data_IF_369092914968
#
_entry.id   IF_369092914968
#
_cell.length_a   1.000
_cell.length_b   1.000
_cell.length_c   1.000
_cell.angle_alpha   90.00
_cell.angle_beta   90.00
_cell.angle_gamma   90.00
#
_symmetry.space_group_name_H-M   'P 1'
#
loop_
_entity.id
_entity.type
_entity.pdbx_description
1 polymer ?
#
# COMPACT_ATOMS: atom_id res chain seq x y z
N UNK A 1 18.42 -53.14 28.69
CA UNK A 1 19.52 -52.11 28.31
C UNK A 1 18.85 -51.42 27.01
N UNK A 2 18.91 -52.50 26.19
CA UNK A 2 19.00 -51.97 24.44
C UNK A 2 17.87 -51.41 24.28
N UNK A 3 16.30 -51.72 24.84
CA UNK A 3 15.42 -50.78 24.63
C UNK A 3 15.82 -49.11 25.05
N UNK A 4 15.90 -49.07 26.06
CA UNK A 4 16.62 -47.63 27.15
C UNK A 4 17.53 -46.80 26.30
N UNK A 5 18.59 -47.84 25.28
CA UNK A 5 19.36 -47.33 24.17
C UNK A 5 18.62 -46.49 22.98
N UNK A 6 17.83 -46.98 22.36
CA UNK A 6 16.80 -46.87 21.55
C UNK A 6 15.82 -45.69 21.66
N UNK A 7 15.49 -45.23 22.51
CA UNK A 7 14.45 -44.59 23.40
C UNK A 7 15.45 -43.51 23.24
N UNK A 8 16.67 -43.20 23.83
CA UNK A 8 17.26 -42.13 24.03
C UNK A 8 17.70 -41.66 22.81
N UNK A 9 18.19 -42.63 21.81
CA UNK A 9 18.96 -42.39 20.34
C UNK A 9 17.46 -41.61 19.72
N UNK A 10 16.16 -41.90 19.54
CA UNK A 10 15.33 -41.81 18.90
C UNK A 10 14.73 -40.29 19.75
N UNK A 11 14.72 -40.29 20.63
CA UNK A 11 15.22 -38.77 21.72
C UNK A 11 15.77 -38.14 21.06
N UNK A 12 17.06 -38.30 21.06
CA UNK A 12 18.03 -36.70 20.80
C UNK A 12 17.96 -36.90 19.20
N UNK A 13 18.09 -37.47 18.12
CA UNK A 13 17.83 -37.24 16.92
C UNK A 13 16.16 -36.61 16.45
N UNK A 14 14.98 -36.85 17.38
CA UNK A 14 14.12 -36.21 17.71
C UNK A 14 14.77 -34.92 17.87
N UNK A 15 15.32 -34.33 18.69
CA UNK A 15 15.35 -33.18 19.50
C UNK A 15 16.15 -31.93 18.51
N UNK A 16 17.44 -32.66 18.01
CA UNK A 16 18.35 -32.17 16.51
C UNK A 16 17.61 -32.24 15.67
N UNK A 17 16.86 -33.03 15.19
CA UNK A 17 16.39 -32.24 14.05
C UNK A 17 15.16 -31.16 14.35
N UNK A 18 14.42 -31.08 14.87
CA UNK A 18 13.85 -29.97 15.78
C UNK A 18 14.51 -28.73 15.93
N UNK A 19 15.44 -28.82 16.49
CA UNK A 19 16.21 -27.22 16.85
C UNK A 19 16.88 -27.40 15.22
N UNK A 20 17.50 -27.99 14.75
CA UNK A 20 17.65 -27.76 13.64
C UNK A 20 17.05 -26.63 12.64
N UNK A 21 15.49 -27.33 12.59
CA UNK A 21 14.58 -27.12 11.69
C UNK A 21 14.45 -25.62 12.55
N UNK A 22 14.05 -25.38 13.83
CA UNK A 22 13.32 -24.93 14.37
C UNK A 22 13.23 -23.12 13.15
N UNK A 23 14.90 -22.35 13.49
CA UNK A 23 15.40 -21.51 12.46
C UNK A 23 14.54 -21.19 11.18
N UNK A 24 14.11 -22.46 10.45
CA UNK A 24 13.54 -22.42 9.17
C UNK A 24 11.93 -22.40 9.34
N UNK A 25 11.45 -22.49 10.43
CA UNK A 25 9.95 -22.57 11.01
C UNK A 25 10.00 -20.72 10.60
N UNK A 26 10.45 -20.03 10.53
CA UNK A 26 10.33 -18.66 10.77
C UNK A 26 10.12 -17.79 9.11
N UNK A 27 11.26 -18.98 8.24
CA UNK A 27 11.04 -18.84 7.05
C UNK A 27 9.84 -19.20 5.97
N UNK A 28 8.59 -19.96 7.12
CA UNK A 28 7.50 -20.78 5.91
C UNK A 28 6.49 -19.48 5.66
N UNK A 29 7.02 -18.24 6.52
CA UNK A 29 5.31 -17.13 6.47
C UNK A 29 6.52 -16.34 5.15
N UNK A 30 7.80 -16.54 4.72
CA UNK A 30 8.13 -15.48 3.56
C UNK A 30 7.82 -16.79 2.36
N UNK A 31 8.00 -17.87 2.58
CA UNK A 31 6.99 -18.28 1.17
C UNK A 31 6.03 -18.46 1.02
N UNK A 32 4.97 -18.35 2.13
CA UNK A 32 3.65 -17.91 2.27
C UNK A 32 2.78 -16.64 1.99
N UNK A 33 4.05 -15.74 1.54
CA UNK A 33 2.86 -14.32 2.18
C UNK A 33 1.45 -14.75 1.93
N UNK A 34 0.00 -14.46 2.86
CA UNK A 34 -0.93 -14.70 2.39
C UNK A 34 -0.76 -13.14 1.77
N UNK A 35 -1.74 -13.21 0.72
CA UNK A 35 -2.61 -12.39 -0.06
C UNK A 35 -3.34 -11.42 0.99
N UNK A 36 -3.24 -10.51 1.46
CA UNK A 36 -4.39 -9.51 2.17
C UNK A 36 -5.44 -9.19 1.52
N UNK A 37 -6.25 -10.01 1.52
CA UNK A 37 -7.76 -10.57 1.39
C UNK A 37 -8.32 -9.47 1.77
N UNK A 38 -8.49 -8.04 1.07
CA UNK A 38 -9.13 -6.77 2.18
C UNK A 38 -10.65 -7.83 1.95
N UNK A 39 -10.96 -7.12 4.10
CA UNK A 39 -12.16 -8.06 4.02
C UNK A 39 -13.06 -7.72 3.26
N UNK A 40 -14.41 -8.79 3.10
CA UNK A 40 -15.06 -8.78 2.30
C UNK A 40 -15.73 -7.52 1.74
N UNK A 41 -15.31 -6.86 0.82
CA UNK A 41 -15.60 -5.60 0.15
C UNK A 41 -16.26 -6.24 -1.21
N UNK A 42 -17.31 -6.26 -1.05
CA UNK A 42 -18.74 -6.78 -2.38
C UNK A 42 -19.03 -5.47 -2.84
N UNK A 43 -18.30 -4.55 -3.92
CA UNK A 43 -18.77 -3.93 -4.75
C UNK A 43 -19.81 -3.66 -5.74
N UNK A 44 -21.11 -3.46 -6.18
CA UNK A 44 -21.69 -3.56 -7.13
C UNK A 44 -20.98 -2.63 -8.19
N UNK A 45 -21.30 -2.94 -9.48
CA UNK A 45 -20.30 -1.97 -10.59
C UNK A 45 -21.58 -1.73 -11.69
N UNK A 46 -21.42 -2.86 -12.72
CA UNK A 46 -22.75 -2.55 -13.21
C UNK A 46 -23.08 -3.85 -14.48
N UNK A 47 -24.51 -4.14 -14.92
CA UNK A 47 -24.73 -5.11 -15.14
C UNK A 47 -24.36 -5.71 -16.62
N UNK A 48 -24.21 -6.90 -16.96
CA UNK A 48 -23.89 -7.56 -18.01
C UNK A 48 -24.54 -6.75 -19.26
N UNK A 49 -25.79 -6.88 -19.11
CA UNK A 49 -26.41 -6.13 -20.51
C UNK A 49 -26.21 -5.11 -20.65
N UNK A 50 -25.61 -4.25 -19.87
CA UNK A 50 -25.69 -2.65 -19.92
C UNK A 50 -24.02 -2.50 -20.35
N UNK A 51 -23.22 -3.74 -20.36
CA UNK A 51 -22.22 -3.69 -20.60
C UNK A 51 -21.17 -3.99 -22.17
N UNK A 52 -21.29 -3.43 -23.16
CA UNK A 52 -21.11 -4.33 -24.24
C UNK A 52 -19.90 -5.06 -24.21
N UNK A 53 -19.96 -5.57 -25.32
CA UNK A 53 -18.64 -6.43 -25.48
C UNK A 53 -17.30 -5.29 -26.39
N UNK A 54 -16.27 -5.29 -26.00
CA UNK A 54 -15.22 -4.79 -26.33
C UNK A 54 -15.42 -2.97 -25.54
N UNK A 55 -16.16 -2.81 -24.42
CA UNK A 55 -16.20 -1.83 -24.07
C UNK A 55 -15.33 -1.71 -22.08
N UNK A 56 -15.21 -0.52 -22.05
CA UNK A 56 -14.75 -0.61 -20.44
C UNK A 56 -15.60 0.81 -19.37
N UNK A 57 -15.06 0.12 -18.42
CA UNK A 57 -15.75 1.33 -17.83
C UNK A 57 -14.80 1.73 -16.39
N UNK A 58 -14.47 3.10 -15.97
CA UNK A 58 -13.71 3.50 -15.10
C UNK A 58 -14.16 3.75 -14.06
N UNK A 59 -13.82 3.06 -12.63
CA UNK A 59 -14.45 3.34 -11.27
C UNK A 59 -13.47 3.35 -10.21
N UNK A 60 -13.66 3.98 -8.78
CA UNK A 60 -12.99 4.47 -7.68
C UNK A 60 -13.64 2.84 -6.77
N UNK A 61 -12.30 2.02 -6.36
CA UNK A 61 -12.65 1.09 -5.62
C UNK A 61 -11.11 1.12 -4.51
N UNK A 62 -12.00 0.33 -3.27
CA UNK A 62 -13.22 0.88 -2.64
C UNK A 62 -14.05 1.93 -2.57
N UNK A 63 -15.08 2.58 -3.17
CA UNK A 63 -15.65 3.10 -3.10
C UNK A 63 -16.41 4.10 -2.04
N UNK A 64 -15.79 4.93 -1.87
CA UNK A 64 -16.29 5.76 -0.62
C UNK A 64 -17.69 6.28 -0.72
N UNK A 65 -18.23 6.91 -1.77
CA UNK A 65 -19.27 7.92 -1.74
C UNK A 65 -19.17 9.52 -1.99
N UNK A 66 -17.02 9.79 -1.10
CA UNK A 66 -16.60 10.83 -1.19
C UNK A 66 -16.34 11.03 -2.25
N UNK A 67 -16.56 11.85 -3.29
CA UNK A 67 -16.02 12.57 -4.68
C UNK A 67 -14.08 12.85 -4.57
N UNK A 68 -14.25 13.77 -3.34
CA UNK A 68 -12.64 13.64 -2.95
C UNK A 68 -11.63 12.43 -3.05
N UNK A 69 -12.02 11.81 -2.13
CA UNK A 69 -11.40 10.98 -1.62
C UNK A 69 -11.31 9.34 -2.95
N UNK A 70 -12.55 9.62 -3.57
CA UNK A 70 -12.98 8.41 -4.48
C UNK A 70 -12.52 9.03 -6.13
N UNK A 71 -11.96 10.51 -6.37
CA UNK A 71 -10.99 11.09 -6.97
C UNK A 71 -9.56 10.63 -7.09
N UNK A 72 -9.16 9.85 -6.16
CA UNK A 72 -7.70 9.37 -6.26
C UNK A 72 -7.07 8.99 -7.14
N UNK A 73 -6.47 9.15 -8.23
CA UNK A 73 -5.59 8.18 -8.82
C UNK A 73 -5.12 6.86 -8.49
N UNK A 74 -5.04 6.48 -7.54
CA UNK A 74 -4.28 4.76 -6.71
C UNK A 74 -5.82 4.33 -6.69
N UNK A 75 -6.66 5.09 -6.41
CA UNK A 75 -7.96 4.42 -6.38
C UNK A 75 -8.57 4.11 -7.43
N UNK A 76 -8.07 4.61 -8.67
CA UNK A 76 -8.99 4.61 -10.04
C UNK A 76 -8.74 3.09 -10.34
N UNK A 77 -9.36 2.33 -10.80
CA UNK A 77 -9.70 0.60 -11.54
C UNK A 77 -10.30 0.98 -13.31
N UNK A 78 -10.41 -0.35 -13.79
CA UNK A 78 -11.21 -0.13 -15.47
C UNK A 78 -11.51 -1.26 -15.44
N UNK A 79 -12.84 -1.70 -15.68
CA UNK A 79 -13.52 -3.06 -15.98
C UNK A 79 -13.02 -2.84 -17.20
N UNK A 80 -12.83 -3.87 -18.11
CA UNK A 80 -13.02 -4.15 -19.68
C UNK A 80 -13.73 -5.48 -19.75
N UNK A 81 -14.62 -5.55 -20.95
CA UNK A 81 -15.44 -6.52 -21.57
C UNK A 81 -14.40 -6.92 -22.68
N UNK A 82 -13.67 -7.80 -22.53
CA UNK A 82 -12.65 -7.71 -23.64
C UNK A 82 -13.43 -8.66 -24.68
N UNK A 83 -12.97 -8.56 -26.09
CA UNK A 83 -13.45 -9.13 -27.28
C UNK A 83 -13.71 -10.38 -27.02
N UNK A 84 -12.84 -11.25 -26.43
CA UNK A 84 -13.09 -12.97 -26.14
C UNK A 84 -14.46 -13.09 -25.40
N UNK A 85 -15.63 -12.44 -24.60
CA UNK A 85 -16.90 -12.24 -23.88
C UNK A 85 -16.04 -12.20 -22.32
N UNK A 86 -14.50 -12.42 -21.69
CA UNK A 86 -14.26 -12.44 -20.68
C UNK A 86 -13.94 -10.58 -19.85
N UNK A 87 -14.69 -10.67 -18.59
CA UNK A 87 -14.36 -10.21 -17.58
C UNK A 87 -13.12 -9.57 -17.52
N UNK A 88 -12.30 -8.44 -17.04
CA UNK A 88 -11.28 -8.41 -16.32
C UNK A 88 -11.10 -6.34 -16.01
N UNK A 89 -11.09 -6.77 -14.55
CA UNK A 89 -10.64 -5.46 -13.80
C UNK A 89 -9.09 -5.41 -13.18
N UNK A 90 -8.61 -4.35 -13.49
CA UNK A 90 -7.23 -3.74 -13.13
C UNK A 90 -7.05 -2.82 -12.74
N UNK A 91 -6.15 -2.24 -11.82
CA UNK A 91 -6.02 -0.75 -11.64
C UNK A 91 -5.04 0.16 -12.77
N UNK A 92 -5.67 1.12 -13.00
CA UNK A 92 -4.93 2.06 -13.96
C UNK A 92 -3.98 2.66 -13.93
N UNK A 93 -3.31 2.22 -12.24
CA UNK A 93 -2.25 3.04 -12.52
C UNK A 93 -0.79 1.92 -13.05
N UNK A 94 -0.26 2.54 -14.02
CA UNK A 94 0.81 2.55 -14.83
C UNK A 94 2.33 1.87 -13.77
N UNK A 95 2.27 0.59 -14.03
CA UNK A 95 3.67 -0.15 -13.02
C UNK A 95 5.16 0.34 -13.06
N UNK A 96 5.00 1.72 -14.38
CA UNK A 96 6.79 2.15 -14.69
C UNK A 96 6.74 3.07 -13.88
N UNK A 97 5.36 4.10 -13.87
CA UNK A 97 5.88 5.84 -13.12
C UNK A 97 4.31 6.23 -12.91
N UNK A 98 3.35 5.41 -12.28
CA UNK A 98 2.45 5.59 -11.84
C UNK A 98 0.96 6.42 -12.52
N UNK A 99 1.35 6.72 -13.75
CA UNK A 99 0.20 7.78 -14.66
C UNK A 99 -1.01 6.34 -15.24
N UNK A 100 -1.64 7.16 -15.22
CA UNK A 100 -2.93 6.57 -15.57
C UNK A 100 -3.22 6.17 -16.88
N UNK A 101 -3.20 4.66 -17.21
CA UNK A 101 -3.33 4.26 -18.55
C UNK A 101 -4.90 4.47 -19.29
N UNK A 102 -5.28 3.95 -19.96
CA UNK A 102 -6.61 3.25 -20.96
C UNK A 102 -6.77 2.64 -21.89
N UNK A 103 -8.10 1.59 -21.86
CA UNK A 103 -8.26 0.91 -22.75
C UNK A 103 -8.62 1.54 -23.99
N UNK A 104 -8.06 1.03 -24.79
CA UNK A 104 -8.40 1.47 -26.37
C UNK A 104 -9.35 0.54 -27.15
N UNK A 105 -10.25 0.39 -27.31
CA UNK A 105 -10.99 -0.99 -27.96
C UNK A 105 -10.72 -0.99 -29.37
N UNK A 106 -10.32 -0.10 -29.90
CA UNK A 106 -9.98 -0.18 -31.92
C UNK A 106 -8.38 -1.24 -31.82
N UNK A 107 -7.62 -0.66 -31.03
CA UNK A 107 -6.35 -1.49 -30.81
C UNK A 107 -6.83 -2.62 -29.81
N UNK A 108 -7.55 -2.95 -28.89
CA UNK A 108 -7.57 -4.00 -28.35
C UNK A 108 -6.72 -3.84 -27.00
N UNK A 109 -6.04 -2.95 -26.38
CA UNK A 109 -4.71 -2.77 -25.98
C UNK A 109 -4.94 -1.74 -24.80
N UNK A 110 -4.59 -1.65 -23.58
CA UNK A 110 -4.18 -0.64 -23.00
C UNK A 110 -3.25 -0.30 -22.95
N UNK A 111 -2.99 1.49 -23.13
CA UNK A 111 -2.08 2.29 -23.42
C UNK A 111 -1.78 3.55 -22.42
N UNK A 112 -0.65 3.72 -21.93
CA UNK A 112 -0.08 4.39 -21.12
C UNK A 112 0.49 5.43 -21.54
N UNK A 113 0.03 6.96 -21.54
CA UNK A 113 0.38 7.98 -22.50
C UNK A 113 1.84 8.97 -21.92
N UNK A 114 2.35 8.17 -21.08
CA UNK A 114 3.49 8.55 -20.81
C UNK A 114 5.26 8.38 -21.12
N UNK A 115 4.83 7.03 -21.24
CA UNK A 115 6.19 6.86 -21.90
C UNK A 115 6.05 5.49 -23.20
N UNK A 116 4.73 5.53 -23.32
CA UNK A 116 4.16 4.58 -24.28
C UNK A 116 4.05 3.04 -23.72
N UNK A 117 3.69 2.50 -22.42
CA UNK A 117 4.08 1.30 -21.84
C UNK A 117 2.39 0.87 -22.58
N UNK A 118 2.90 -0.50 -22.75
CA UNK A 118 1.19 -0.99 -23.84
C UNK A 118 1.31 -2.64 -22.87
N UNK A 119 0.22 -2.50 -22.18
CA UNK A 119 -0.55 -4.23 -21.69
C UNK A 119 -1.29 -4.88 -22.66
N UNK A 120 -0.99 -5.93 -22.35
CA UNK A 120 -2.24 -6.88 -22.70
C UNK A 120 -3.24 -6.67 -21.99
N UNK A 121 -4.58 -6.92 -22.63
CA UNK A 121 -5.77 -6.72 -21.78
C UNK A 121 -6.28 -8.58 -21.00
N UNK A 122 -5.92 -9.45 -21.95
CA UNK A 122 -6.50 -10.48 -21.19
C UNK A 122 -5.32 -10.89 -20.38
N UNK A 123 -4.20 -10.92 -19.63
CA UNK A 123 -3.18 -10.73 -18.46
C UNK A 123 -2.86 -9.90 -17.84
N UNK A 124 -3.31 -8.73 -18.24
CA UNK A 124 -2.49 -6.94 -17.61
C UNK A 124 -0.93 -7.28 -17.67
N UNK A 125 -0.45 -7.85 -18.21
CA UNK A 125 0.96 -7.66 -18.18
C UNK A 125 1.79 -6.72 -19.34
N UNK A 126 2.04 -5.58 -19.05
CA UNK A 126 3.49 -4.97 -19.90
C UNK A 126 4.34 -5.74 -20.99
N UNK A 127 3.77 -5.72 -22.43
CA UNK A 127 3.99 -6.11 -23.88
C UNK A 127 4.93 -5.35 -24.32
N UNK A 128 4.69 -3.64 -24.44
CA UNK A 128 5.81 -3.18 -24.58
C UNK A 128 5.98 -1.53 -23.82
N UNK A 129 7.34 -0.93 -24.34
CA UNK A 129 7.50 0.32 -23.51
C UNK A 129 8.23 -0.08 -21.78
N UNK A 130 8.72 1.29 -20.90
CA UNK A 130 9.27 0.83 -20.05
C UNK A 130 8.97 -0.14 -19.14
N UNK A 131 7.44 -0.15 -19.13
CA UNK A 131 7.11 -1.23 -17.86
C UNK A 131 7.17 -2.74 -18.01
N UNK A 132 7.31 -2.63 -19.66
CA UNK A 132 7.35 -4.15 -20.34
C UNK A 132 9.32 -4.90 -19.78
N UNK A 133 9.96 -3.99 -19.43
CA UNK A 133 11.46 -3.87 -19.30
C UNK A 133 11.18 -4.86 -17.20
N UNK A 134 10.70 -4.43 -16.81
CA UNK A 134 10.46 -4.51 -15.52
C UNK A 134 10.25 -6.38 -15.24
N UNK A 135 10.87 -6.93 -14.13
CA UNK A 135 10.68 -8.54 -13.76
C UNK A 135 9.41 -8.81 -14.08
N UNK A 136 8.62 -9.93 -14.23
CA UNK A 136 7.28 -10.53 -13.45
C UNK A 136 7.61 -10.99 -12.06
N UNK A 137 6.74 -9.77 -11.23
CA UNK A 137 5.42 -9.82 -11.26
C UNK A 137 5.04 -8.29 -11.59
N UNK A 138 6.42 -7.79 -11.36
CA UNK A 138 6.24 -6.20 -11.19
C UNK A 138 5.77 -5.73 -12.65
N UNK A 139 5.88 -5.98 -13.87
CA UNK A 139 5.27 -5.86 -15.01
C UNK A 139 3.86 -6.07 -15.56
N UNK A 140 3.26 -6.85 -14.17
CA UNK A 140 1.88 -6.60 -14.45
C UNK A 140 0.90 -5.80 -13.82
N UNK A 141 0.25 -5.44 -14.12
CA UNK A 141 -0.86 -4.53 -13.38
C UNK A 141 -1.61 -5.10 -12.73
N UNK A 142 -1.91 -5.06 -11.24
CA UNK A 142 -2.61 -5.55 -9.87
C UNK A 142 -4.09 -5.70 -10.72
N UNK A 143 -4.79 -6.67 -10.83
CA UNK A 143 -6.08 -6.99 -10.86
C UNK A 143 -6.93 -7.50 -9.88
N UNK A 144 -8.08 -6.81 -10.21
CA UNK A 144 -9.34 -6.80 -9.17
C UNK A 144 -10.11 -8.24 -9.57
N UNK A 145 -10.61 -9.23 -8.19
CA UNK A 145 -11.39 -10.21 -8.08
C UNK A 145 -12.69 -9.37 -8.03
N UNK A 146 -13.52 -10.08 -9.43
CA UNK A 146 -14.95 -10.17 -9.89
C UNK A 146 -15.46 -11.05 -9.65
N UNK A 147 -17.06 -11.03 -9.36
CA UNK A 147 -18.09 -12.08 -9.22
C UNK A 147 -18.86 -11.60 -9.90
N UNK A 148 -19.78 -12.49 -10.86
CA UNK A 148 -21.06 -12.02 -11.25
C UNK A 148 -22.13 -12.99 -10.92
N UNK A 149 -23.02 -12.21 -10.45
CA UNK A 149 -24.39 -12.51 -10.19
C UNK A 149 -25.24 -13.58 -10.65
N UNK A 150 -26.26 -14.84 -10.94
CA UNK A 150 -26.81 -15.14 -11.55
C UNK A 150 -28.11 -13.90 -12.66
N UNK A 151 -28.25 -12.58 -12.06
CA UNK A 151 -29.05 -11.49 -12.66
C UNK A 151 -28.01 -10.67 -13.82
N UNK A 152 -26.39 -11.07 -13.47
CA UNK A 152 -25.61 -10.58 -15.04
C UNK A 152 -24.76 -9.24 -14.02
N UNK A 153 -25.29 -9.32 -12.78
CA UNK A 153 -24.79 -8.02 -11.96
C UNK A 153 -23.31 -8.53 -11.62
N UNK A 154 -22.30 -7.63 -11.73
CA UNK A 154 -20.77 -7.39 -11.97
C UNK A 154 -20.30 -6.78 -10.52
N UNK A 155 -19.47 -7.76 -9.86
CA UNK A 155 -19.14 -7.01 -8.30
C UNK A 155 -17.40 -6.84 -8.73
N UNK A 156 -16.95 -5.95 -7.61
CA UNK A 156 -15.67 -5.93 -7.18
C UNK A 156 -15.26 -6.74 -5.69
N UNK A 157 -14.58 -7.30 -5.74
CA UNK A 157 -14.79 -8.41 -4.82
C UNK A 157 -13.51 -8.27 -3.72
N UNK A 158 -12.17 -7.63 -4.76
CA UNK A 158 -10.88 -7.72 -3.40
C UNK A 158 -9.80 -7.64 -5.03
N UNK A 159 -8.34 -7.33 -4.24
CA UNK A 159 -7.05 -6.88 -4.99
C UNK A 159 -6.34 -8.19 -5.29
N UNK A 160 -5.78 -8.51 -6.18
CA UNK A 160 -4.47 -9.61 -6.10
C UNK A 160 -3.36 -8.67 -6.98
N UNK A 161 -2.01 -8.66 -6.19
CA UNK A 161 -1.07 -8.02 -6.45
C UNK A 161 -1.20 -6.55 -6.02
N UNK A 162 0.01 -5.80 -6.29
CA UNK A 162 0.25 -4.88 -5.78
C UNK A 162 -0.09 -2.89 -6.41
N UNK A 163 -0.44 -2.28 -6.02
CA UNK A 163 -0.71 -1.04 -7.04
C UNK A 163 0.53 0.13 -6.83
N UNK A 164 1.18 0.44 -7.29
CA UNK A 164 2.33 1.68 -7.21
C UNK A 164 3.58 0.83 -6.49
N UNK A 165 4.53 0.24 -6.78
CA UNK A 165 6.05 0.11 -6.25
C UNK A 165 6.53 1.06 -6.02
N UNK A 166 7.28 1.19 -5.03
CA UNK A 166 7.49 2.44 -4.52
C UNK A 166 7.19 3.36 -3.75
N UNK A 167 5.29 3.22 -3.90
CA UNK A 167 4.65 3.98 -2.82
C UNK A 167 4.16 3.04 -1.43
N UNK A 168 4.92 1.83 -1.23
CA UNK A 168 4.18 0.90 -0.03
C UNK A 168 4.05 1.91 1.31
N UNK A 169 4.36 3.36 1.51
CA UNK A 169 3.80 3.15 2.82
C UNK A 169 2.76 3.08 3.39
N UNK A 170 1.37 3.56 2.61
CA UNK A 170 0.12 2.84 2.83
C UNK A 170 -0.07 1.34 3.25
N UNK A 171 0.86 0.32 3.07
CA UNK A 171 1.03 -0.79 3.22
C UNK A 171 2.12 -1.16 4.79
N UNK A 172 2.99 -0.50 4.90
CA UNK A 172 3.73 0.16 5.71
C UNK A 172 2.50 0.92 6.80
N UNK A 173 1.81 1.16 6.52
CA UNK A 173 0.68 2.06 7.74
C UNK A 173 -0.08 0.44 7.69
N UNK A 174 0.09 -0.66 7.73
CA UNK A 174 -1.29 -1.56 8.02
C UNK A 174 -1.61 -1.48 9.29
N UNK A 175 -0.32 -1.56 10.27
CA UNK A 175 -0.11 -1.73 11.94
C UNK A 175 -1.33 -0.77 12.19
N UNK A 176 -1.23 0.28 11.93
CA UNK A 176 -2.24 1.69 11.97
C UNK A 176 -3.71 1.17 11.87
N UNK A 177 -4.01 0.55 10.87
CA UNK A 177 -5.25 -0.04 10.68
C UNK A 177 -5.66 -1.09 11.18
N UNK A 178 -5.13 -2.23 11.58
CA UNK A 178 -5.41 -3.12 12.28
C UNK A 178 -5.25 -2.63 14.16
N UNK A 179 -4.35 -1.30 14.59
CA UNK A 179 -4.99 -0.85 15.53
C UNK A 179 -6.17 -0.07 16.05
N UNK A 180 -6.52 0.75 14.41
CA UNK A 180 -7.71 1.45 14.50
C UNK A 180 -8.89 0.30 14.69
N UNK A 181 -9.00 -0.93 14.31
CA UNK A 181 -10.13 -2.27 14.50
C UNK A 181 -9.80 -2.95 16.14
N UNK A 182 -8.30 -2.88 16.56
CA UNK A 182 -8.46 -3.52 17.85
C UNK A 182 -8.19 -2.85 19.06
N UNK A 183 -8.26 -1.44 19.01
CA UNK A 183 -7.83 -0.90 19.90
C UNK A 183 -7.80 1.01 19.43
N UNK A 184 -9.22 1.31 19.16
CA UNK A 184 -9.25 2.35 18.59
C UNK A 184 -9.04 4.02 19.42
N UNK A 185 -8.92 3.78 20.89
CA UNK A 185 -8.85 4.74 21.76
C UNK A 185 -7.45 4.56 22.29
N UNK A 186 -6.61 3.68 22.43
CA UNK A 186 -5.56 3.20 22.68
C UNK A 186 -4.23 4.23 21.88
N UNK A 187 -3.86 5.33 21.94
CA UNK A 187 -2.77 5.80 21.65
C UNK A 187 -1.50 5.54 21.09
N UNK A 188 -1.12 5.25 19.88
CA UNK A 188 0.26 4.42 19.27
C UNK A 188 1.35 5.54 19.06
N UNK A 189 2.55 5.36 19.15
CA UNK A 189 3.27 6.34 18.74
C UNK A 189 4.16 5.69 16.96
N UNK A 190 4.31 6.84 16.45
CA UNK A 190 4.31 6.52 14.83
C UNK A 190 5.90 7.10 14.63
N UNK A 191 6.38 7.28 13.67
CA UNK A 191 8.38 7.83 13.37
C UNK A 191 7.31 8.19 12.18
N UNK A 192 7.00 9.24 12.27
CA UNK A 192 6.17 10.44 10.89
C UNK A 192 7.41 10.85 9.81
N UNK A 193 7.42 11.23 8.54
CA UNK A 193 8.48 11.32 7.97
C UNK A 193 7.88 12.37 7.10
N UNK A 194 8.46 13.59 7.04
CA UNK A 194 8.01 14.89 6.16
C UNK A 194 8.52 14.02 4.92
N UNK A 195 7.91 14.60 3.63
CA UNK A 195 8.11 14.51 2.34
C UNK A 195 9.16 15.99 1.93
N UNK A 196 8.98 17.43 2.46
CA UNK A 196 10.15 18.04 2.47
C UNK A 196 10.12 18.01 3.82
N UNK A 197 11.06 19.06 4.79
CA UNK A 197 11.67 19.50 5.91
C UNK A 197 10.58 20.40 5.91
N UNK A 198 9.74 20.69 7.39
CA UNK A 198 8.86 21.50 8.02
C UNK A 198 9.47 22.75 8.70
N UNK A 199 9.25 24.09 8.45
CA UNK A 199 9.14 24.87 9.21
C UNK A 199 8.84 24.69 10.83
N UNK A 200 9.21 25.14 12.17
CA UNK A 200 8.92 24.57 13.27
C UNK A 200 7.36 24.85 13.40
N UNK A 201 7.03 25.99 13.19
CA UNK A 201 5.31 26.53 13.38
C UNK A 201 4.35 25.98 12.19
N UNK A 202 4.85 25.52 11.39
CA UNK A 202 4.37 24.40 9.80
C UNK A 202 4.18 23.19 11.03
N UNK A 203 5.09 22.57 11.73
CA UNK A 203 5.21 21.32 12.06
C UNK A 203 4.53 21.15 13.26
N UNK A 204 4.58 22.21 14.39
CA UNK A 204 3.54 22.31 15.35
C UNK A 204 1.82 22.49 15.02
N UNK A 205 1.44 23.20 13.63
CA UNK A 205 0.36 23.69 13.78
C UNK A 205 -0.54 22.18 12.32
N UNK A 206 0.71 21.43 12.13
CA UNK A 206 0.08 19.82 11.75
C UNK A 206 -0.04 19.41 12.89
N UNK A 207 0.55 19.12 13.86
CA UNK A 207 0.56 17.72 14.41
C UNK A 207 -0.78 17.80 15.24
N UNK A 208 -0.61 19.34 15.94
CA UNK A 208 -1.67 19.81 16.95
C UNK A 208 -3.34 19.82 16.12
N UNK A 209 -3.46 20.02 14.85
CA UNK A 209 -4.48 19.74 13.72
C UNK A 209 -5.02 18.57 14.04
N UNK A 210 -4.31 17.72 13.92
CA UNK A 210 -5.10 16.12 14.45
C UNK A 210 -4.89 15.40 15.48
N UNK A 211 -4.70 16.05 16.55
CA UNK A 211 -4.83 15.86 17.97
C UNK A 211 -3.70 15.16 18.49
N UNK A 212 -2.57 14.71 17.76
CA UNK A 212 -0.97 14.03 18.19
C UNK A 212 -0.24 14.91 18.89
N UNK A 213 0.91 14.53 19.45
CA UNK A 213 1.58 14.77 20.17
C UNK A 213 3.12 14.18 19.95
N UNK A 214 4.01 15.60 19.96
CA UNK A 214 5.13 14.98 19.55
C UNK A 214 5.97 14.17 20.95
N UNK A 215 6.50 13.29 20.57
CA UNK A 215 7.33 12.46 21.42
C UNK A 215 8.85 13.34 21.07
N UNK A 216 9.41 13.18 19.77
CA UNK A 216 10.24 13.61 19.85
C UNK A 216 10.59 14.11 18.34
N UNK A 217 11.59 14.94 17.91
CA UNK A 217 11.28 15.62 17.01
C UNK A 217 12.84 15.77 16.50
N UNK A 218 13.40 15.38 15.21
CA UNK A 218 14.47 15.57 14.50
C UNK A 218 14.35 16.53 13.21
N UNK A 219 15.48 17.62 13.40
CA UNK A 219 15.43 18.81 12.57
C UNK A 219 16.80 18.86 12.32
N UNK A 220 17.46 20.59 11.90
CA UNK A 220 18.52 20.94 11.75
C UNK A 220 18.31 22.44 11.79
N UNK A 221 19.74 23.10 12.28
CA UNK A 221 20.15 24.31 12.28
C UNK A 221 20.85 24.68 10.90
N UNK A 222 20.79 25.20 10.12
CA UNK A 222 21.49 26.35 9.37
C UNK A 222 22.36 27.31 10.04
N UNK A 223 23.38 26.89 10.20
CA UNK A 223 24.52 28.06 10.57
C UNK A 223 24.95 28.93 9.20
N UNK A 224 25.36 28.48 8.07
CA UNK A 224 25.08 29.09 6.75
C UNK A 224 24.56 28.05 5.82
N UNK A 225 24.59 28.67 4.35
CA UNK A 225 23.93 28.07 3.49
C UNK A 225 24.96 26.51 2.95
N UNK A 226 26.01 26.63 3.52
CA UNK A 226 26.89 25.49 3.50
C UNK A 226 27.38 24.36 4.67
N UNK A 227 26.69 24.99 6.07
CA UNK A 227 26.89 24.40 6.75
C UNK A 227 25.62 24.29 7.69
N UNK A 228 25.65 23.01 8.36
CA UNK A 228 24.41 22.37 8.77
C UNK A 228 24.64 21.48 9.88
N UNK A 229 23.83 21.84 11.21
CA UNK A 229 23.80 21.38 12.51
C UNK A 229 22.59 20.48 12.51
N UNK A 230 23.07 19.34 13.06
CA UNK A 230 21.74 18.38 13.11
C UNK A 230 21.19 18.20 14.15
N UNK A 231 19.88 18.43 14.99
CA UNK A 231 19.23 18.95 16.11
C UNK A 231 18.22 17.88 16.70
N UNK A 232 18.04 16.98 17.95
CA UNK A 232 16.73 15.94 18.16
C UNK A 232 16.35 16.95 19.41
N UNK A 233 14.89 16.63 19.66
CA UNK A 233 14.59 17.19 20.99
C UNK A 233 13.51 16.44 21.49
N UNK A 234 13.04 16.41 22.55
CA UNK A 234 11.74 15.57 22.82
C UNK A 234 10.48 16.98 23.27
N UNK A 235 9.62 15.86 22.90
CA UNK A 235 8.07 17.11 22.94
C UNK A 235 8.32 18.14 21.70
N UNK A 236 7.33 19.01 22.22
CA UNK A 236 7.45 20.59 21.45
C UNK A 236 8.69 21.04 22.18
N UNK A 237 9.45 20.79 23.20
CA UNK A 237 11.07 22.00 23.66
C UNK A 237 11.49 22.06 22.39
N UNK A 238 12.55 23.58 22.34
CA UNK A 238 13.41 23.82 21.89
C UNK A 238 12.98 23.57 20.14
N UNK A 239 11.55 23.25 19.49
CA UNK A 239 11.76 23.02 18.27
C UNK A 239 11.51 23.95 17.38
N UNK A 240 11.13 25.59 17.90
CA UNK A 240 11.73 26.67 17.15
C UNK A 240 13.31 27.19 17.01
N UNK A 241 14.01 26.28 17.81
CA UNK A 241 15.49 26.52 17.82
C UNK A 241 16.10 25.38 16.11
N UNK A 242 15.46 25.02 15.65
CA UNK A 242 15.50 24.25 14.16
C UNK A 242 15.10 25.32 13.36
N UNK A 243 16.06 25.29 12.13
CA UNK A 243 15.36 25.99 10.92
C UNK A 243 14.32 25.06 10.25
N UNK A 244 14.68 23.83 10.51
CA UNK A 244 13.27 22.54 9.93
C UNK A 244 13.49 21.45 10.51
N UNK A 245 12.46 20.70 10.75
CA UNK A 245 12.19 19.16 10.95
C UNK A 245 11.90 18.95 9.81
N UNK A 246 12.52 17.64 9.70
CA UNK A 246 12.35 16.49 8.38
C UNK A 246 11.57 15.38 9.20
N UNK A 247 11.37 14.96 10.17
CA UNK A 247 11.00 13.75 11.01
C UNK A 247 11.02 14.16 12.11
N UNK A 248 9.71 13.04 12.67
CA UNK A 248 8.94 13.53 14.68
C UNK A 248 8.70 12.11 14.59
N UNK A 249 8.57 11.73 16.27
CA UNK A 249 8.10 10.39 16.95
C UNK A 249 6.59 11.18 17.23
N UNK A 250 5.43 10.62 16.45
CA UNK A 250 3.82 11.44 17.07
C UNK A 250 3.39 10.52 17.90
N UNK A 251 3.07 10.78 19.07
CA UNK A 251 1.87 9.94 20.14
C UNK A 251 0.54 10.34 19.39
N UNK A 252 -0.41 9.58 18.95
CA UNK A 252 -1.92 9.92 18.91
C UNK A 252 -2.49 8.51 18.66
N UNK A 253 -4.07 8.54 18.28
CA UNK A 253 -5.05 8.01 18.27
C UNK A 253 -4.77 7.03 16.96
N UNK A 254 -5.05 5.57 16.65
CA UNK A 254 -4.94 5.18 15.21
C UNK A 254 -5.32 6.31 14.16
N UNK A 255 -6.89 7.02 14.79
CA UNK A 255 -7.54 7.55 13.78
C UNK A 255 -6.58 8.73 13.43
N UNK A 256 -5.94 9.44 14.24
CA UNK A 256 -5.13 10.45 14.25
C UNK A 256 -4.43 10.66 12.68
N UNK A 257 -3.84 9.27 13.54
CA UNK A 257 -2.20 9.02 12.50
C UNK A 257 -2.90 8.68 11.78
N UNK A 258 -3.78 8.03 10.82
CA UNK A 258 -4.93 7.99 9.10
C UNK A 258 -4.76 9.56 8.93
N UNK A 259 -5.41 10.42 9.86
CA UNK A 259 -5.69 11.50 9.31
C UNK A 259 -4.17 12.27 8.83
N UNK A 260 -3.08 11.93 9.79
CA UNK A 260 -1.52 11.99 9.28
C UNK A 260 -1.30 11.93 8.09
N UNK A 261 -1.87 10.47 8.11
CA UNK A 261 -0.94 9.82 6.69
C UNK A 261 -1.80 10.61 5.12
N UNK A 262 -3.43 11.06 5.49
CA UNK A 262 -3.63 11.99 4.33
C UNK A 262 -3.14 13.12 4.09
N UNK A 263 -2.41 13.38 5.06
CA UNK A 263 -1.77 15.23 4.28
C UNK A 263 -0.89 14.82 3.95
N UNK A 264 -0.67 15.47 2.64
CA UNK A 264 0.31 15.12 1.59
C UNK A 264 1.90 16.08 1.71
N UNK A 265 2.24 16.91 3.17
CA UNK A 265 3.53 16.62 3.59
C UNK A 265 4.33 15.94 4.33
N UNK A 266 3.30 14.51 4.28
CA UNK A 266 3.39 13.52 4.96
C UNK A 266 3.96 12.31 3.70
N UNK A 267 5.34 11.44 4.08
CA UNK A 267 5.76 10.61 3.21
C UNK A 267 4.90 9.13 3.53
N UNK A 268 5.29 8.78 5.04
CA UNK A 268 4.88 8.03 6.18
C UNK A 268 4.83 7.94 7.11
N UNK A 269 4.23 6.91 7.94
CA UNK A 269 4.44 7.01 9.67
C UNK A 269 4.60 5.58 9.86
N UNK A 270 6.29 5.27 10.36
CA UNK A 270 6.30 3.92 10.72
C UNK A 270 6.12 3.25 12.04
N UNK A 271 6.02 2.21 12.45
CA UNK A 271 5.63 2.04 13.56
C UNK A 271 7.38 1.93 14.97
N UNK A 272 6.99 2.89 15.88
CA UNK A 272 8.11 2.96 16.78
C UNK A 272 8.25 1.99 17.69
#
# INVERSE_FOLDING_TARGET
MAERRRTLLKATLGSSLLVTLAPFLSWGGFLFRPEATSGQIRQRLINLKDFPVNSKLTFPFPATGDPTVDSDPFRQYILVHLPSGDLKAYSKVCVHLWCLYDYFPDKRQFQCPCHGSIYNPDTGVAIRGPAALQPYPTNSLPELNLEVDPDGTIYATGLRGRIGYGREWRAEAAWIQQKQSSSPNTPVTGYVVFRDPLPPDDTLSLIRGVDAKIVKWYGYFDKSPTEREWLTGEGEQNITTATAVYGLDASATPSSHLKLLENPKIIIILPR
#
